data_IF_066302751795
#
_entry.id   IF_066302751795
#
_cell.length_a   1.000
_cell.length_b   1.000
_cell.length_c   1.000
_cell.angle_alpha   90.00
_cell.angle_beta   90.00
_cell.angle_gamma   90.00
#
_symmetry.space_group_name_H-M   'P 1'
#
loop_
_entity.id
_entity.type
_entity.pdbx_description
1 polymer ?
#
# COMPACT_ATOMS: atom_id res chain seq x y z
N UNK A 1 0.50 26.75 -67.92
CA UNK A 1 0.79 25.52 -67.06
C UNK A 1 2.27 26.02 -66.29
N UNK A 2 1.97 25.64 -64.55
CA UNK A 2 3.32 26.01 -63.86
C UNK A 2 2.50 25.71 -62.54
N UNK A 3 3.32 24.62 -61.70
CA UNK A 3 3.11 24.15 -60.64
C UNK A 3 3.54 24.87 -59.46
N UNK A 4 3.14 25.46 -58.61
CA UNK A 4 3.89 25.83 -57.03
C UNK A 4 3.25 24.96 -55.91
N UNK A 5 3.99 24.12 -55.50
CA UNK A 5 3.48 23.63 -54.69
C UNK A 5 3.51 24.60 -52.81
N UNK A 6 3.24 24.31 -51.75
CA UNK A 6 3.22 24.22 -50.78
C UNK A 6 3.38 23.36 -49.86
N UNK A 7 4.39 22.84 -49.22
CA UNK A 7 4.57 21.72 -48.32
C UNK A 7 3.39 21.39 -47.55
N UNK A 8 3.28 20.35 -47.16
CA UNK A 8 2.29 20.25 -46.06
C UNK A 8 3.37 19.44 -45.53
N UNK A 9 3.63 19.98 -44.18
CA UNK A 9 4.64 19.31 -42.81
C UNK A 9 3.47 18.62 -42.55
N UNK A 10 4.00 17.57 -42.16
CA UNK A 10 3.37 16.47 -41.25
C UNK A 10 2.83 16.48 -40.41
N UNK A 11 1.74 16.20 -39.85
CA UNK A 11 0.82 15.85 -38.51
C UNK A 11 1.51 14.81 -38.00
N UNK A 12 3.46 14.83 -37.45
CA UNK A 12 3.87 14.27 -36.55
C UNK A 12 2.79 13.67 -35.69
N UNK A 13 1.95 12.47 -35.17
CA UNK A 13 1.77 11.73 -34.00
C UNK A 13 2.98 11.69 -33.29
N UNK A 14 3.50 12.31 -32.69
CA UNK A 14 4.54 12.43 -31.41
C UNK A 14 3.71 11.29 -30.81
N UNK A 15 4.51 10.26 -30.49
CA UNK A 15 4.16 9.19 -29.41
C UNK A 15 4.23 9.72 -28.30
N UNK A 16 3.88 9.50 -27.30
CA UNK A 16 3.87 9.97 -25.58
C UNK A 16 5.11 10.16 -25.45
N UNK A 17 5.96 11.09 -25.13
CA UNK A 17 6.94 11.32 -25.03
C UNK A 17 7.28 10.75 -23.57
N UNK A 18 8.46 9.55 -24.23
CA UNK A 18 8.58 8.92 -22.62
C UNK A 18 9.10 9.25 -21.62
N UNK A 19 9.74 10.62 -21.53
CA UNK A 19 9.75 11.55 -20.68
C UNK A 19 8.24 11.55 -19.43
N UNK A 20 7.25 12.22 -20.02
CA UNK A 20 5.98 12.06 -19.09
C UNK A 20 5.62 10.70 -18.63
N UNK A 21 5.65 9.42 -19.20
CA UNK A 21 6.04 8.74 -18.91
C UNK A 21 6.68 8.15 -17.85
N UNK A 22 7.87 8.07 -17.95
CA UNK A 22 8.75 8.40 -16.42
C UNK A 22 8.52 9.68 -15.24
N UNK A 23 7.49 10.74 -15.57
CA UNK A 23 7.32 11.75 -14.45
C UNK A 23 6.35 11.34 -14.20
N UNK A 24 5.29 10.82 -14.86
CA UNK A 24 4.17 10.06 -14.02
C UNK A 24 4.47 9.02 -13.25
N UNK A 25 5.28 7.71 -13.87
CA UNK A 25 5.47 6.59 -13.17
C UNK A 25 6.27 7.35 -11.24
N UNK A 26 7.04 8.46 -11.71
CA UNK A 26 7.56 9.24 -10.64
C UNK A 26 6.95 9.52 -9.86
N UNK A 27 5.59 10.24 -10.05
CA UNK A 27 4.62 11.02 -9.73
C UNK A 27 3.93 9.85 -8.59
N UNK A 28 3.21 9.07 -9.40
CA UNK A 28 2.71 7.28 -8.95
C UNK A 28 3.63 6.96 -7.54
N UNK A 29 4.97 6.73 -7.54
CA UNK A 29 6.22 6.45 -6.50
C UNK A 29 6.01 7.17 -5.70
N UNK A 30 6.10 8.68 -5.78
CA UNK A 30 5.96 9.57 -4.82
C UNK A 30 4.92 9.53 -4.12
N UNK A 31 3.84 9.39 -4.54
CA UNK A 31 2.41 9.31 -3.86
C UNK A 31 2.31 8.00 -3.55
N UNK A 32 2.34 7.45 -3.19
CA UNK A 32 2.97 5.75 -2.67
C UNK A 32 3.91 5.88 -1.30
N UNK A 33 4.78 6.41 -1.41
CA UNK A 33 5.02 6.91 -0.20
C UNK A 33 4.94 8.04 0.33
N UNK A 34 3.65 8.49 0.20
CA UNK A 34 2.77 9.89 0.93
C UNK A 34 1.34 9.34 1.61
N UNK A 35 1.25 7.57 1.14
CA UNK A 35 0.09 7.19 1.69
C UNK A 35 0.84 6.42 3.00
N UNK A 36 -0.55 6.46 4.06
CA UNK A 36 0.03 6.11 5.26
C UNK A 36 0.46 4.58 5.80
N UNK A 37 0.75 4.20 6.46
CA UNK A 37 1.38 2.73 6.12
C UNK A 37 0.30 2.40 6.66
N UNK A 38 -0.31 1.12 5.89
CA UNK A 38 -1.19 -0.01 5.98
C UNK A 38 -1.12 -1.16 6.86
N UNK A 39 -1.94 -1.51 8.09
CA UNK A 39 -2.28 -3.05 8.55
C UNK A 39 -3.80 -3.87 8.18
N UNK A 40 -3.41 -4.90 8.02
CA UNK A 40 -4.89 -5.66 7.95
C UNK A 40 -5.36 -5.53 9.51
N UNK A 41 -6.15 -5.36 9.32
CA UNK A 41 -6.99 -5.17 10.80
C UNK A 41 -8.12 -7.17 10.36
N UNK A 42 -8.27 -8.32 11.20
CA UNK A 42 -9.20 -9.02 10.89
C UNK A 42 -10.21 -8.88 11.81
N UNK A 43 -10.12 -7.87 12.91
CA UNK A 43 -11.34 -7.49 13.96
C UNK A 43 -12.57 -6.55 12.87
N UNK A 44 -11.62 -5.84 12.24
CA UNK A 44 -12.71 -5.13 11.00
C UNK A 44 -12.83 -5.98 9.64
N UNK A 45 -14.32 -5.85 9.41
CA UNK A 45 -14.86 -7.01 8.39
C UNK A 45 -15.38 -6.30 7.53
N UNK A 46 -15.57 -6.10 6.21
CA UNK A 46 -16.27 -6.08 5.46
C UNK A 46 -17.99 -5.55 5.92
N UNK A 47 -18.87 -4.60 5.63
CA UNK A 47 -19.84 -4.95 6.33
C UNK A 47 -20.64 -5.50 4.84
N UNK A 48 -22.13 -6.33 5.19
CA UNK A 48 -23.17 -6.66 4.79
C UNK A 48 -23.20 -7.19 3.07
N UNK A 49 -21.98 -8.20 2.87
CA UNK A 49 -21.89 -8.80 1.78
C UNK A 49 -21.05 -10.33 2.30
N UNK A 50 -21.34 -11.32 2.66
CA UNK A 50 -20.73 -12.83 2.76
C UNK A 50 -20.03 -13.17 1.62
N UNK A 51 -18.91 -12.97 2.04
CA UNK A 51 -18.20 -13.68 0.55
C UNK A 51 -17.94 -15.29 1.08
N UNK A 52 -18.65 -15.74 1.03
CA UNK A 52 -19.16 -17.28 1.02
C UNK A 52 -17.93 -18.55 0.80
N UNK A 53 -17.38 -18.28 1.72
CA UNK A 53 -16.54 -19.07 2.28
C UNK A 53 -16.02 -18.98 4.15
N UNK A 54 -16.57 -19.85 4.33
CA UNK A 54 -16.66 -20.25 6.08
C UNK A 54 -15.64 -21.17 6.48
N UNK A 55 -14.47 -21.96 5.75
CA UNK A 55 -13.53 -22.43 5.71
C UNK A 55 -11.84 -21.31 5.28
N UNK A 56 -12.78 -20.15 4.98
CA UNK A 56 -11.12 -19.06 5.18
C UNK A 56 -11.39 -17.40 5.57
N UNK A 57 -12.71 -17.56 6.34
CA UNK A 57 -12.61 -16.50 7.41
C UNK A 57 -12.87 -15.31 6.74
N UNK A 58 -13.40 -14.33 7.02
CA UNK A 58 -13.72 -12.97 6.35
C UNK A 58 -12.13 -12.07 6.51
N UNK A 59 -12.10 -12.04 5.29
CA UNK A 59 -10.82 -10.93 4.61
C UNK A 59 -11.03 -10.13 6.04
N UNK A 60 -10.34 -9.48 6.87
CA UNK A 60 -9.96 -8.30 7.55
C UNK A 60 -9.99 -6.79 6.98
N UNK A 61 -9.67 -5.87 7.04
CA UNK A 61 -9.78 -4.23 6.46
C UNK A 61 -8.33 -3.97 6.29
N UNK A 62 -7.64 -3.25 5.16
CA UNK A 62 -6.60 -2.32 5.51
C UNK A 62 -7.06 -1.50 6.16
N UNK A 63 -6.27 -0.95 7.42
CA UNK A 63 -6.28 0.34 8.28
C UNK A 63 -4.90 0.81 8.38
N UNK A 64 -5.00 2.40 8.12
CA UNK A 64 -4.20 2.75 8.82
C UNK A 64 -3.35 2.78 10.02
N UNK A 65 -1.66 2.52 10.24
CA UNK A 65 -1.17 2.65 11.26
C UNK A 65 -1.02 3.95 11.22
N UNK A 66 -1.48 4.08 13.12
CA UNK A 66 -1.56 5.54 13.83
C UNK A 66 -0.15 5.19 14.32
N UNK A 67 0.65 4.10 14.77
CA UNK A 67 1.64 4.26 15.47
C UNK A 67 2.27 2.84 15.23
N UNK A 68 3.58 2.67 15.33
CA UNK A 68 4.08 1.52 15.32
C UNK A 68 5.44 1.75 16.61
N UNK A 69 5.11 0.70 17.38
CA UNK A 69 6.72 0.38 18.77
C UNK A 69 6.82 -1.04 18.28
N UNK A 70 7.96 -1.32 18.97
CA UNK A 70 8.94 -2.28 19.07
C UNK A 70 9.35 -2.62 20.86
N UNK A 71 8.11 -3.46 21.19
CA UNK A 71 8.22 -3.91 22.97
C UNK A 71 8.70 -4.82 22.96
N UNK A 72 9.18 -5.43 24.31
CA UNK A 72 9.72 -6.78 24.85
C UNK A 72 8.34 -7.42 25.16
N UNK A 73 7.65 -8.66 24.97
CA UNK A 73 6.36 -8.72 25.93
C UNK A 73 7.50 -9.70 27.30
N UNK A 74 6.67 -9.49 28.54
CA UNK A 74 7.23 -9.87 29.34
C UNK A 74 7.37 -11.53 30.14
N UNK A 75 8.38 -11.83 29.56
CA UNK A 75 7.84 -13.93 29.85
C UNK A 75 8.28 -14.05 31.16
N UNK A 76 7.59 -14.96 31.80
CA UNK A 76 8.07 -15.84 33.17
C UNK A 76 9.63 -15.83 33.17
N UNK A 77 10.11 -15.80 34.54
CA UNK A 77 11.57 -15.35 34.98
C UNK A 77 11.94 -17.18 34.27
N UNK A 78 13.03 -17.19 33.51
CA UNK A 78 14.12 -18.79 33.18
C UNK A 78 13.02 -18.70 31.53
N UNK A 79 12.43 -18.55 31.27
CA UNK A 79 12.24 -19.03 30.37
C UNK A 79 12.85 -18.40 28.31
N UNK A 80 14.12 -17.81 29.00
CA UNK A 80 15.04 -17.19 28.47
C UNK A 80 15.10 -15.75 27.86
N UNK A 81 15.75 -15.33 26.56
CA UNK A 81 15.17 -13.65 26.09
C UNK A 81 13.94 -13.06 25.66
N UNK A 82 13.58 -12.04 26.23
CA UNK A 82 12.07 -11.83 25.98
C UNK A 82 11.52 -11.89 24.88
N UNK A 83 10.98 -12.21 24.41
CA UNK A 83 10.51 -12.03 22.64
C UNK A 83 10.49 -10.50 21.98
N UNK A 84 11.15 -9.93 21.22
CA UNK A 84 10.17 -8.58 20.68
C UNK A 84 8.96 -9.12 19.90
N UNK A 85 8.31 -7.84 19.86
CA UNK A 85 7.34 -7.84 18.87
C UNK A 85 7.37 -6.40 18.04
N UNK A 86 6.61 -6.36 17.29
CA UNK A 86 6.22 -5.25 16.50
C UNK A 86 4.86 -4.91 16.57
N UNK A 87 4.82 -4.10 17.19
CA UNK A 87 3.04 -3.87 17.88
C UNK A 87 2.52 -2.33 16.72
N UNK A 88 1.51 -2.22 15.82
CA UNK A 88 0.93 -1.62 15.15
C UNK A 88 -0.52 -1.24 15.99
N UNK A 89 -0.66 0.01 15.95
CA UNK A 89 -1.45 0.15 16.87
C UNK A 89 -2.41 1.29 15.10
N UNK A 90 -3.32 0.46 15.12
CA UNK A 90 -4.25 1.21 13.68
C UNK A 90 -5.66 1.92 14.01
N UNK A 91 -5.97 2.77 13.19
CA UNK A 91 -7.12 3.69 12.93
C UNK A 91 -8.20 3.62 13.50
N UNK A 92 -8.37 2.44 13.13
CA UNK A 92 -10.10 1.95 13.65
C UNK A 92 -9.74 1.50 15.87
N UNK A 93 -8.54 1.64 15.98
CA UNK A 93 -8.34 1.39 17.51
C UNK A 93 -8.16 -0.16 17.77
N UNK A 94 -8.13 -0.85 16.84
CA UNK A 94 -7.25 -2.22 17.28
C UNK A 94 -5.66 -2.06 17.36
N UNK A 95 -5.15 -3.36 17.92
CA UNK A 95 -3.82 -3.34 17.75
C UNK A 95 -3.36 -4.47 17.12
N UNK A 96 -2.43 -4.85 16.13
CA UNK A 96 -1.67 -6.01 15.60
C UNK A 96 -0.05 -6.12 16.27
N UNK A 97 -0.26 -7.49 16.46
CA UNK A 97 1.33 -7.66 16.83
C UNK A 97 1.47 -8.70 16.35
N UNK A 98 2.99 -8.40 15.55
CA UNK A 98 3.98 -9.81 15.16
C UNK A 98 5.41 -10.04 15.41
N UNK A 99 6.01 -11.08 15.96
CA UNK A 99 6.77 -11.09 16.25
C UNK A 99 8.06 -10.39 15.73
N UNK A 100 9.00 -9.34 16.09
CA UNK A 100 10.31 -9.55 15.47
C UNK A 100 11.48 -10.02 15.27
N UNK A 101 11.68 -10.38 14.33
CA UNK A 101 12.93 -11.66 13.73
C UNK A 101 14.12 -11.49 14.63
#
# INVERSE_FOLDING_TARGET
>A
MTITHPLQDGIENSPPSASDDITQQILLQAAAGLLPEQEWCTDCTPGDDPVPDPEEGLPGIPQAVVRRTTEALPLPEGWGPAALYDISYLACGHTVAHRAF
#
